data_IF_489547436532
#
_entry.id   IF_489547436532
#
_cell.length_a   1.000
_cell.length_b   1.000
_cell.length_c   1.000
_cell.angle_alpha   90.00
_cell.angle_beta   90.00
_cell.angle_gamma   90.00
#
_symmetry.space_group_name_H-M   'P 1'
#
loop_
_entity.id
_entity.type
_entity.pdbx_description
1 polymer ?
#
# COMPACT_ATOMS: atom_id res chain seq x y z
N UNK A 1 7.30 16.61 -7.57
CA UNK A 1 7.04 15.37 -7.93
C UNK A 1 5.71 14.79 -9.27
N UNK A 2 4.44 15.52 -8.91
CA UNK A 2 3.38 14.75 -9.87
C UNK A 2 4.01 15.67 -11.24
N UNK A 3 4.19 16.85 -10.96
CA UNK A 3 4.56 18.10 -12.20
C UNK A 3 5.86 17.83 -13.01
N UNK A 4 6.62 16.67 -12.44
CA UNK A 4 8.01 16.19 -13.10
C UNK A 4 7.69 14.82 -13.91
N UNK A 5 6.90 13.83 -13.05
CA UNK A 5 6.72 12.47 -13.13
C UNK A 5 5.94 12.43 -14.30
N UNK A 6 4.61 13.07 -14.01
CA UNK A 6 3.22 12.99 -14.86
C UNK A 6 3.46 14.15 -16.17
N UNK A 7 4.27 14.89 -16.28
CA UNK A 7 4.34 15.97 -17.60
C UNK A 7 3.93 15.57 -18.84
N UNK A 8 3.15 16.37 -19.48
CA UNK A 8 2.88 15.69 -21.04
C UNK A 8 2.98 16.70 -21.88
N UNK A 9 3.66 16.09 -23.10
CA UNK A 9 3.88 16.98 -24.67
C UNK A 9 2.67 16.65 -25.24
N UNK A 10 1.44 16.80 -25.32
CA UNK A 10 0.52 17.18 -26.69
C UNK A 10 -0.60 15.91 -25.40
N UNK A 11 -0.56 14.16 -26.02
CA UNK A 11 -0.92 13.49 -25.43
C UNK A 11 -0.09 12.56 -24.82
N UNK A 12 1.62 12.39 -25.22
CA UNK A 12 2.42 11.87 -24.71
C UNK A 12 3.68 11.96 -23.06
N UNK A 13 3.45 11.41 -22.37
CA UNK A 13 4.02 11.72 -21.08
C UNK A 13 5.68 11.95 -21.63
N UNK A 14 6.29 12.95 -20.87
CA UNK A 14 7.67 13.78 -20.98
C UNK A 14 8.59 12.47 -20.46
N UNK A 15 7.99 11.70 -19.66
CA UNK A 15 8.81 10.73 -18.56
C UNK A 15 8.71 9.68 -19.70
N UNK A 16 9.76 9.19 -20.11
CA UNK A 16 10.10 8.18 -21.16
C UNK A 16 9.70 6.70 -20.70
N UNK A 17 10.06 6.41 -19.08
CA UNK A 17 9.17 5.08 -18.87
C UNK A 17 8.45 5.24 -18.57
N UNK A 18 7.26 6.04 -18.05
CA UNK A 18 5.78 6.29 -17.60
C UNK A 18 5.38 6.01 -19.43
N UNK A 19 6.01 7.11 -20.13
CA UNK A 19 5.24 6.66 -21.71
C UNK A 19 5.11 5.43 -22.36
N UNK A 20 6.70 4.72 -21.67
CA UNK A 20 6.55 3.07 -22.54
C UNK A 20 5.68 2.11 -21.83
N UNK A 21 5.69 2.39 -20.11
CA UNK A 21 4.58 1.50 -19.68
C UNK A 21 3.20 1.64 -20.52
N UNK A 22 2.87 3.45 -20.32
CA UNK A 22 1.22 3.71 -21.00
C UNK A 22 1.35 2.90 -22.54
N UNK A 23 2.37 2.81 -22.86
CA UNK A 23 2.05 2.56 -24.41
C UNK A 23 2.02 0.79 -24.48
N UNK A 24 2.74 0.00 -23.22
CA UNK A 24 3.03 -1.21 -23.29
C UNK A 24 1.44 -1.65 -22.81
N UNK A 25 0.46 -1.26 -21.81
CA UNK A 25 -0.64 -1.51 -21.02
C UNK A 25 -1.56 -0.22 -21.02
N UNK A 26 -1.65 -0.12 -22.14
CA UNK A 26 -3.31 1.44 -22.92
C UNK A 26 -4.03 1.36 -21.56
N UNK A 27 -4.57 0.36 -20.82
CA UNK A 27 -5.57 0.08 -20.54
C UNK A 27 -5.12 0.41 -19.14
N UNK A 28 -3.86 1.11 -18.60
CA UNK A 28 -3.60 1.57 -17.22
C UNK A 28 -3.66 3.45 -17.37
N UNK A 29 -3.60 3.86 -18.60
CA UNK A 29 -3.48 5.40 -19.44
C UNK A 29 -4.31 5.88 -18.08
N UNK A 30 -5.73 5.71 -18.54
CA UNK A 30 -7.03 6.47 -17.79
C UNK A 30 -6.62 6.18 -16.19
N UNK A 31 -6.34 4.79 -15.60
CA UNK A 31 -6.30 5.09 -14.14
C UNK A 31 -5.04 6.20 -13.66
N UNK A 32 -4.07 6.01 -14.49
CA UNK A 32 -2.99 6.64 -14.05
C UNK A 32 -3.02 8.30 -14.13
N UNK A 33 -3.94 8.74 -15.15
CA UNK A 33 -4.24 10.16 -15.28
C UNK A 33 -5.14 10.68 -13.97
N UNK A 34 -6.22 9.78 -13.84
CA UNK A 34 -7.04 10.17 -13.15
C UNK A 34 -6.71 9.64 -11.51
N UNK A 35 -5.29 9.19 -11.35
CA UNK A 35 -4.83 8.76 -10.01
C UNK A 35 -3.41 9.35 -9.84
N UNK A 36 -2.99 10.42 -10.40
CA UNK A 36 -1.34 11.24 -10.60
C UNK A 36 -1.46 11.31 -9.04
N UNK A 37 -2.34 12.42 -8.02
CA UNK A 37 -1.69 12.72 -7.18
C UNK A 37 -1.51 11.47 -5.98
N UNK A 38 -2.86 11.01 -6.21
CA UNK A 38 -2.29 9.27 -5.15
C UNK A 38 -0.98 8.64 -5.44
N UNK A 39 -0.55 8.22 -6.88
CA UNK A 39 0.64 7.73 -7.21
C UNK A 39 1.92 8.29 -6.68
N UNK A 40 1.37 9.77 -7.00
CA UNK A 40 2.93 10.98 -6.38
C UNK A 40 2.91 10.77 -4.73
N UNK A 41 2.34 10.50 -4.01
CA UNK A 41 1.85 10.47 -2.39
C UNK A 41 2.62 8.80 -1.79
N UNK A 42 2.27 7.90 -3.12
CA UNK A 42 2.70 6.50 -2.54
C UNK A 42 4.26 6.50 -3.41
N UNK A 43 4.75 7.19 -4.14
CA UNK A 43 6.28 7.57 -4.05
C UNK A 43 6.95 8.40 -3.04
N UNK A 44 6.66 9.32 -2.63
CA UNK A 44 7.00 10.35 -1.77
C UNK A 44 6.86 9.21 -0.19
N UNK A 45 6.21 8.31 0.11
CA UNK A 45 5.96 7.28 1.20
C UNK A 45 7.13 6.33 1.02
N UNK A 46 7.28 5.71 -0.06
CA UNK A 46 8.41 4.93 -0.51
C UNK A 46 9.83 5.42 -0.23
N UNK A 47 9.76 6.79 -1.00
CA UNK A 47 10.95 7.68 -0.76
C UNK A 47 11.20 7.83 1.03
N UNK A 48 10.16 8.06 1.74
CA UNK A 48 10.32 8.45 3.15
C UNK A 48 10.39 7.37 3.93
N UNK A 49 10.05 6.10 3.79
CA UNK A 49 9.99 4.68 3.70
C UNK A 49 11.69 4.30 3.68
N UNK A 50 12.19 4.90 2.63
CA UNK A 50 13.98 4.70 2.18
C UNK A 50 14.49 5.43 2.82
N UNK A 51 14.34 7.16 3.45
CA UNK A 51 15.30 7.43 4.30
C UNK A 51 15.15 7.06 5.59
N UNK A 52 13.98 6.93 6.41
CA UNK A 52 13.95 6.87 7.45
C UNK A 52 13.64 5.39 8.19
N UNK A 53 13.02 4.29 7.26
CA UNK A 53 12.90 2.50 7.78
C UNK A 53 13.85 1.97 6.69
N UNK A 54 15.02 2.61 6.52
CA UNK A 54 16.07 1.80 5.14
C UNK A 54 16.64 0.59 6.52
N UNK A 55 16.70 -0.92 5.92
CA UNK A 55 17.53 -1.90 6.55
C UNK A 55 18.61 -1.92 6.25
N UNK A 56 19.90 -1.76 6.64
CA UNK A 56 20.91 -2.10 6.61
C UNK A 56 21.55 -3.29 5.05
N UNK A 57 23.19 -3.10 5.47
CA UNK A 57 23.17 -3.63 3.63
C UNK A 57 23.25 -5.53 4.47
N UNK A 58 22.85 -5.85 5.57
CA UNK A 58 22.17 -7.13 5.61
C UNK A 58 20.49 -6.96 5.68
N UNK A 59 20.19 -6.55 5.17
CA UNK A 59 18.58 -6.86 4.73
C UNK A 59 17.85 -7.95 4.81
N UNK A 60 17.46 -8.13 6.67
CA UNK A 60 16.96 -9.64 6.41
C UNK A 60 16.15 -9.16 7.55
N UNK A 61 14.69 -9.21 7.44
CA UNK A 61 13.95 -9.55 8.56
C UNK A 61 14.50 -10.24 9.74
N UNK A 62 14.82 -9.88 11.09
CA UNK A 62 15.02 -10.77 12.15
C UNK A 62 16.01 -11.83 11.72
N UNK A 63 16.80 -11.76 10.76
CA UNK A 63 17.77 -13.03 10.40
C UNK A 63 16.96 -13.90 9.46
N UNK A 64 16.43 -14.27 8.97
CA UNK A 64 15.22 -14.97 8.99
C UNK A 64 14.83 -14.84 6.86
N UNK A 65 13.76 -13.74 7.23
CA UNK A 65 13.99 -13.21 5.79
C UNK A 65 14.35 -12.34 4.77
N UNK A 66 14.94 -12.20 3.95
CA UNK A 66 15.89 -12.06 3.04
C UNK A 66 15.10 -10.84 2.46
N UNK A 67 14.69 -9.72 2.61
CA UNK A 67 14.26 -8.73 1.50
C UNK A 67 14.64 -8.45 0.25
N UNK A 68 14.16 -8.50 -0.04
CA UNK A 68 14.46 -7.63 -1.96
C UNK A 68 14.55 -6.46 -1.93
N UNK A 69 14.16 -5.61 -1.50
CA UNK A 69 14.01 -4.13 -1.52
C UNK A 69 15.19 -3.60 0.08
N UNK A 70 15.69 -2.53 -0.11
CA UNK A 70 16.12 -1.90 1.55
C UNK A 70 15.05 -1.17 2.28
N UNK A 71 14.60 -0.45 1.52
CA UNK A 71 12.82 -0.13 2.30
C UNK A 71 12.20 -1.09 2.26
N UNK A 72 11.62 -0.95 3.40
CA UNK A 72 10.65 -1.89 4.31
C UNK A 72 9.37 -1.31 3.50
N UNK A 73 8.56 -0.16 3.06
CA UNK A 73 7.48 -0.13 1.93
C UNK A 73 7.24 -0.80 1.00
N UNK A 74 8.75 -0.94 0.10
CA UNK A 74 8.93 -1.94 -1.00
C UNK A 74 9.15 -3.06 -1.12
N UNK A 75 9.32 -4.29 -0.05
CA UNK A 75 8.74 -5.25 0.16
C UNK A 75 7.92 -5.21 0.84
N UNK A 76 7.05 -4.66 1.76
CA UNK A 76 5.71 -4.43 1.64
C UNK A 76 5.06 -4.62 0.35
N UNK A 77 4.80 -3.60 -1.02
CA UNK A 77 4.39 -3.75 -1.71
C UNK A 77 4.47 -4.68 -2.59
N UNK A 78 6.33 -5.08 -2.79
CA UNK A 78 6.73 -6.61 -3.61
C UNK A 78 5.90 -7.93 -3.00
N UNK A 79 5.66 -7.73 -1.68
CA UNK A 79 5.06 -9.34 -0.87
C UNK A 79 3.38 -9.06 -1.32
N UNK A 80 2.67 -7.93 -1.60
CA UNK A 80 1.29 -8.01 -1.94
C UNK A 80 1.23 -8.18 -3.58
N UNK A 81 1.64 -7.34 -4.28
CA UNK A 81 1.99 -7.54 -6.01
C UNK A 81 2.03 -8.97 -6.30
N UNK A 82 3.21 -9.54 -5.91
CA UNK A 82 3.66 -11.07 -6.21
C UNK A 82 3.09 -11.88 -5.58
N UNK A 83 2.52 -12.11 -4.23
CA UNK A 83 2.18 -12.94 -3.29
C UNK A 83 0.85 -12.78 -3.58
N UNK A 84 0.03 -11.40 -2.77
CA UNK A 84 -1.43 -11.63 -2.30
C UNK A 84 -2.21 -11.29 -3.52
N UNK A 85 -1.79 -10.17 -4.21
CA UNK A 85 -2.37 -10.27 -5.71
C UNK A 85 -2.17 -11.02 -7.00
N UNK A 86 -1.17 -11.86 -6.49
CA UNK A 86 -0.69 -12.52 -7.37
C UNK A 86 -1.58 -14.50 -7.34
N UNK A 87 -2.15 -14.68 -6.56
CA UNK A 87 -2.87 -15.43 -5.79
C UNK A 87 -4.13 -15.83 -6.90
N UNK A 88 -3.69 -16.73 -7.36
CA UNK A 88 -5.62 -16.68 -8.22
C UNK A 88 -6.60 -16.78 -6.86
N UNK A 89 -6.70 -17.77 -5.72
CA UNK A 89 -7.59 -17.62 -4.68
C UNK A 89 -8.10 -16.29 -4.84
N UNK A 90 -7.49 -15.16 -4.38
CA UNK A 90 -7.67 -13.91 -4.27
C UNK A 90 -8.15 -13.39 -5.92
N UNK A 91 -7.41 -13.44 -6.75
CA UNK A 91 -7.94 -12.57 -7.66
C UNK A 91 -8.99 -13.24 -8.23
N UNK A 92 -9.60 -14.34 -8.25
CA UNK A 92 -11.12 -15.48 -8.56
C UNK A 92 -12.25 -14.95 -7.74
N UNK A 93 -11.64 -14.31 -7.04
CA UNK A 93 -13.36 -14.24 -5.56
C UNK A 93 -12.99 -12.56 -5.67
N UNK A 94 -12.15 -11.56 -6.02
CA UNK A 94 -11.58 -10.32 -5.72
C UNK A 94 -13.71 -9.66 -5.81
N UNK A 95 -14.33 -10.08 -5.92
CA UNK A 95 -15.68 -9.64 -5.71
C UNK A 95 -16.24 -9.95 -4.26
N UNK A 96 -16.14 -10.77 -4.09
CA UNK A 96 -16.14 -11.13 -2.60
C UNK A 96 -15.41 -10.63 -1.52
N UNK A 97 -14.19 -10.34 -1.83
CA UNK A 97 -13.31 -9.91 -1.14
C UNK A 97 -13.60 -8.41 -1.03
N UNK A 98 -13.90 -7.54 -2.09
CA UNK A 98 -14.64 -6.37 -2.36
C UNK A 98 -15.67 -5.81 -1.71
N UNK A 99 -16.69 -7.26 -1.63
CA UNK A 99 -18.13 -7.16 -0.86
C UNK A 99 -17.66 -7.21 0.81
N UNK A 100 -17.09 -8.11 1.32
CA UNK A 100 -16.57 -8.23 2.64
C UNK A 100 -15.59 -6.70 3.24
N UNK A 101 -14.58 -6.41 2.32
CA UNK A 101 -14.60 -4.83 2.65
C UNK A 101 -15.43 -3.78 2.72
N UNK A 102 -16.02 -3.72 1.40
CA UNK A 102 -17.34 -2.64 1.30
C UNK A 102 -18.15 -2.65 2.93
N UNK A 103 -18.92 -4.34 3.41
CA UNK A 103 -19.75 -4.29 3.97
C UNK A 103 -18.89 -3.97 5.50
N UNK A 104 -17.90 -4.04 5.67
CA UNK A 104 -16.70 -3.98 6.58
C UNK A 104 -17.16 -2.33 6.56
N UNK A 105 -16.92 -1.36 5.97
CA UNK A 105 -16.28 -0.17 5.87
C UNK A 105 -17.81 0.74 5.92
N UNK A 106 -18.49 0.51 5.40
CA UNK A 106 -20.19 0.67 5.24
C UNK A 106 -20.68 0.75 7.10
N UNK A 107 -19.96 -0.17 7.62
CA UNK A 107 -20.71 -0.02 8.71
C UNK A 107 -19.75 1.05 10.44
N UNK A 108 -18.94 1.89 9.23
CA UNK A 108 -18.21 2.62 10.45
C UNK A 108 -18.95 4.35 10.94
N UNK A 109 -18.67 4.45 12.14
CA UNK A 109 -18.69 5.59 12.64
C UNK A 109 -17.68 5.90 12.73
N UNK A 110 -17.24 7.34 12.09
CA UNK A 110 -15.64 7.97 12.13
C UNK A 110 -14.59 7.22 11.60
N UNK A 111 -14.80 6.48 10.21
CA UNK A 111 -13.69 5.57 9.08
C UNK A 111 -12.61 5.57 9.32
N UNK A 112 -13.30 3.96 10.46
CA UNK A 112 -11.69 3.44 10.88
C UNK A 112 -12.52 2.31 11.10
N UNK A 113 -12.62 1.12 10.37
CA UNK A 113 -13.15 -0.23 10.90
C UNK A 113 -12.43 -0.92 11.25
N UNK A 114 -12.70 -1.64 13.07
CA UNK A 114 -11.61 -2.53 14.08
C UNK A 114 -11.57 -3.74 12.95
N UNK A 115 -12.31 -4.17 12.62
CA UNK A 115 -12.79 -5.50 11.98
C UNK A 115 -11.58 -5.65 10.76
N UNK A 116 -11.36 -4.30 10.19
CA UNK A 116 -10.22 -4.52 8.71
C UNK A 116 -8.84 -4.52 9.74
N UNK A 117 -8.74 -3.59 10.60
CA UNK A 117 -7.45 -3.83 11.44
C UNK A 117 -7.04 -5.13 12.28
N UNK A 118 -8.21 -5.80 12.55
CA UNK A 118 -7.57 -7.15 12.83
C UNK A 118 -8.12 -8.19 11.99
N UNK A 119 -7.86 -7.99 10.62
CA UNK A 119 -7.49 -8.22 9.58
C UNK A 119 -6.15 -8.61 9.20
N UNK A 120 -5.50 -7.02 9.70
CA UNK A 120 -4.16 -6.73 9.34
C UNK A 120 -2.91 -7.12 10.68
N UNK A 121 -3.85 -7.70 11.69
CA UNK A 121 -3.24 -8.39 12.86
C UNK A 121 -2.93 -6.97 13.76
N UNK A 122 -3.49 -5.92 13.47
CA UNK A 122 -3.59 -4.63 14.62
C UNK A 122 -4.84 -4.62 15.36
N UNK A 123 -4.50 -5.22 16.91
CA UNK A 123 -5.85 -5.15 17.94
C UNK A 123 -6.64 -3.80 17.86
N UNK A 124 -7.79 -3.87 18.19
CA UNK A 124 -8.89 -3.01 17.78
C UNK A 124 -8.68 -1.93 19.48
N UNK A 125 -7.65 -2.40 20.09
CA UNK A 125 -7.41 -1.83 21.55
C UNK A 125 -6.48 -0.95 21.44
N UNK A 126 -5.55 -1.22 20.33
CA UNK A 126 -4.66 0.28 20.24
C UNK A 126 -5.20 1.26 19.34
N UNK A 127 -6.74 0.91 19.29
CA UNK A 127 -6.89 2.58 18.28
C UNK A 127 -8.99 3.03 19.12
N UNK A 128 -9.23 2.19 19.61
CA UNK A 128 -10.13 2.45 20.26
C UNK A 128 -9.85 3.05 21.68
N UNK A 129 -10.32 4.40 21.76
CA UNK A 129 -9.75 5.01 23.16
C UNK A 129 -10.21 4.47 24.49
N UNK A 130 -12.11 4.22 24.20
CA UNK A 130 -12.23 3.51 25.42
C UNK A 130 -11.19 2.23 25.79
N UNK A 131 -11.19 1.36 24.92
CA UNK A 131 -10.72 -0.11 25.43
C UNK A 131 -9.21 -0.39 25.77
N UNK A 132 -8.65 1.09 25.33
CA UNK A 132 -6.91 1.65 25.21
C UNK A 132 -6.78 2.01 26.67
N UNK A 133 -7.99 3.12 27.75
CA UNK A 133 -8.28 3.33 28.53
C UNK A 133 -7.57 1.93 29.35
N UNK A 134 -8.77 0.54 29.47
CA UNK A 134 -9.43 -0.14 30.03
C UNK A 134 -7.83 -1.39 29.88
N UNK A 135 -6.96 -0.49 29.14
CA UNK A 135 -6.06 -2.36 29.12
C UNK A 135 -4.41 -1.37 28.25
N UNK A 136 -3.91 -0.60 28.97
CA UNK A 136 -2.64 -0.09 28.89
C UNK A 136 -1.74 -0.75 28.99
N UNK A 137 -2.00 -1.82 28.97
CA UNK A 137 -0.62 -2.97 28.93
C UNK A 137 -0.08 -3.30 27.48
N UNK A 138 -1.02 -2.89 26.41
CA UNK A 138 -0.91 -2.91 25.27
C UNK A 138 -0.27 -2.09 24.17
N UNK A 139 0.49 -0.90 25.13
CA UNK A 139 1.15 0.38 24.84
C UNK A 139 2.50 0.09 25.35
N UNK A 140 2.71 -0.66 25.89
CA UNK A 140 4.37 -0.88 26.36
C UNK A 140 4.86 -2.35 25.72
N UNK A 141 4.37 -2.94 24.59
CA UNK A 141 4.49 -4.40 24.14
C UNK A 141 4.38 -4.02 22.37
#
# INVERSE_FOLDING_TARGET
MRELFFTKSGSRYTNIYLQKLADKYPEFREFIENNELLITQEFSYLASSDMYVRQGDDSNLDNQVPLKYKGLRSNLADNFLNGIASNNLIRDNLDVIQYILKVGYSNNIGGINPVFLSLLGISNILIDPVLRYSNPQYLIW
#
